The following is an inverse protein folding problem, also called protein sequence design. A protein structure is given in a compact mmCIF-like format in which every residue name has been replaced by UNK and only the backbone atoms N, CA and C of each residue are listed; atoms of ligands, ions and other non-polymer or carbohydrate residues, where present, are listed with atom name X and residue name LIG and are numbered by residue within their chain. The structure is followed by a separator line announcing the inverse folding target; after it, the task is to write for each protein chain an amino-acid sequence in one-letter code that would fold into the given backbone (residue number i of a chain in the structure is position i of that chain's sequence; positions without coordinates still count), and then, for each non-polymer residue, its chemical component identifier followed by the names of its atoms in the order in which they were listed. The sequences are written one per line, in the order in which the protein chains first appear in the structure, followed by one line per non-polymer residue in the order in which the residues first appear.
data_IF_761827336538
#
_entry.id   IF_761827336538
#
_cell.length_a   1.000
_cell.length_b   1.000
_cell.length_c   1.000
_cell.angle_alpha   90.00
_cell.angle_beta   90.00
_cell.angle_gamma   90.00
#
_symmetry.space_group_name_H-M   'P 1'
#
loop_
_entity.id
_entity.type
_entity.pdbx_description
1 polymer ?
#
# COMPACT_ATOMS: atom_id res chain seq x y z
N UNK A 1 -4.80 2.12 0.41
CA UNK A 1 -3.83 1.17 0.91
C UNK A 1 -2.05 1.73 0.18
N UNK A 2 -1.70 1.74 1.84
CA UNK A 2 -0.13 1.92 1.35
C UNK A 2 0.89 0.26 1.65
N UNK A 3 1.56 0.20 0.30
CA UNK A 3 2.60 -0.91 1.01
C UNK A 3 3.81 -0.23 0.67
N UNK A 4 4.43 -0.35 1.98
CA UNK A 4 5.92 -0.28 2.63
C UNK A 4 6.82 -1.92 2.30
N UNK A 5 7.73 -1.69 1.24
CA UNK A 5 8.59 -2.26 0.82
C UNK A 5 9.67 -1.47 0.81
N UNK A 6 10.73 -2.44 0.05
CA UNK A 6 11.57 -2.86 -0.24
C UNK A 6 12.49 -3.49 -1.61
N UNK A 7 13.23 -3.33 -2.54
CA UNK A 7 13.51 -4.11 -4.05
C UNK A 7 14.51 -5.22 -2.69
N UNK A 8 15.14 -5.04 -2.34
CA UNK A 8 16.18 -6.04 -1.83
C UNK A 8 15.28 -6.97 -0.71
N UNK A 9 13.81 -6.64 -0.22
CA UNK A 9 13.24 -8.12 0.36
C UNK A 9 11.99 -9.04 -0.31
N UNK A 10 12.81 -10.19 -0.30
CA UNK A 10 11.90 -11.29 -1.19
C UNK A 10 10.53 -11.00 -0.73
N UNK A 11 10.07 -11.08 0.42
CA UNK A 11 8.76 -11.39 1.36
C UNK A 11 7.79 -10.05 0.82
N UNK A 12 8.82 -9.08 0.51
CA UNK A 12 7.99 -7.65 -0.01
C UNK A 12 7.39 -7.71 -1.48
N UNK A 13 8.77 -8.99 -2.01
CA UNK A 13 7.94 -9.32 -3.65
C UNK A 13 7.03 -10.31 -3.75
N UNK A 14 6.83 -10.89 -2.56
CA UNK A 14 5.72 -12.03 -2.67
C UNK A 14 4.55 -11.20 -2.67
N UNK A 15 4.71 -9.70 -2.10
CA UNK A 15 3.17 -9.11 -1.51
C UNK A 15 2.90 -8.46 -3.27
N UNK A 16 3.47 -7.89 -3.97
CA UNK A 16 3.23 -7.65 -4.83
C UNK A 16 2.04 -8.09 -5.81
N UNK A 17 1.85 -8.97 -6.03
CA UNK A 17 0.91 -10.20 -6.57
C UNK A 17 -0.78 -9.81 -5.60
N UNK A 18 -0.10 -9.96 -4.69
CA UNK A 18 -1.30 -9.91 -3.94
C UNK A 18 -2.23 -8.29 -3.84
N UNK A 19 -0.76 -7.12 -4.05
CA UNK A 19 -1.64 -5.63 -4.52
C UNK A 19 -2.34 -5.61 -5.82
N UNK A 20 -1.40 -6.27 -6.63
CA UNK A 20 -1.92 -6.15 -8.00
C UNK A 20 -3.69 -6.56 -8.00
N UNK A 21 -3.53 -8.14 -7.60
CA UNK A 21 -4.87 -8.37 -7.06
C UNK A 21 -5.89 -7.92 -7.19
N UNK A 22 -5.32 -6.81 -5.97
CA UNK A 22 -6.57 -5.78 -4.52
C UNK A 22 -6.41 -4.59 -5.40
N UNK A 23 -5.87 -4.40 -6.23
CA UNK A 23 -5.86 -3.23 -7.02
C UNK A 23 -6.78 -3.05 -8.23
N UNK A 24 -6.55 -4.19 -8.77
CA UNK A 24 -7.60 -4.89 -10.24
C UNK A 24 -9.14 -4.95 -9.80
N UNK A 25 -9.05 -5.48 -8.68
CA UNK A 25 -10.53 -5.70 -7.64
C UNK A 25 -11.25 -4.73 -7.70
N UNK A 26 -10.16 -3.79 -6.60
CA UNK A 26 -11.39 -2.28 -6.07
C UNK A 26 -10.78 -1.19 -6.65
N UNK A 27 -9.97 -1.30 -7.81
CA UNK A 27 -9.89 0.32 -8.55
C UNK A 27 -11.13 0.74 -9.60
N UNK A 28 -11.65 -0.74 -10.43
CA UNK A 28 -12.81 -0.27 -10.85
C UNK A 28 -14.07 0.41 -10.68
N UNK A 29 -13.84 0.45 -9.15
CA UNK A 29 -14.95 1.22 -8.54
C UNK A 29 -14.58 2.49 -7.85
N UNK A 30 -13.70 2.64 -8.52
CA UNK A 30 -13.05 4.02 -8.39
C UNK A 30 -13.22 4.64 -6.59
N UNK A 31 -13.15 3.74 -5.67
CA UNK A 31 -13.29 4.30 -4.27
C UNK A 31 -11.96 3.81 -3.41
N UNK A 32 -10.84 3.16 -4.06
CA UNK A 32 -10.02 3.07 -3.41
C UNK A 32 -8.57 3.83 -4.06
N UNK A 33 -7.39 4.05 -3.24
CA UNK A 33 -6.18 4.11 -4.00
C UNK A 33 -5.55 3.55 -3.11
N UNK A 34 -3.78 2.86 -4.36
CA UNK A 34 -3.09 1.72 -4.27
C UNK A 34 -1.75 2.73 -4.15
N UNK A 35 -0.52 2.92 -3.33
CA UNK A 35 0.26 3.12 -3.51
C UNK A 35 1.19 2.45 -2.63
N UNK A 36 2.85 2.42 -3.61
CA UNK A 36 3.43 2.01 -2.69
C UNK A 36 4.58 2.94 -2.12
N UNK A 37 5.23 2.51 -0.96
CA UNK A 37 5.78 3.51 -0.10
C UNK A 37 7.41 2.59 -0.42
N UNK A 38 8.50 2.89 -0.78
CA UNK A 38 9.31 2.15 -1.11
C UNK A 38 10.15 3.49 -0.13
N UNK A 39 10.74 2.90 1.11
CA UNK A 39 11.73 2.50 2.40
C UNK A 39 12.68 1.98 2.40
N UNK A 40 13.57 2.45 2.45
CA UNK A 40 15.13 1.51 1.82
C UNK A 40 15.38 0.84 3.33
N UNK A 41 15.75 -0.44 3.68
CA UNK A 41 16.30 -0.95 4.62
C UNK A 41 17.86 -0.91 4.67
N UNK A 42 18.97 -0.95 3.36
CA UNK A 42 20.48 -0.53 3.22
C UNK A 42 20.29 0.76 2.52
N UNK A 43 21.36 1.21 2.85
CA UNK A 43 21.73 2.48 2.24
C UNK A 43 21.65 2.78 0.30
N UNK A 44 22.39 1.96 -0.10
CA UNK A 44 22.45 1.62 -1.65
C UNK A 44 20.90 1.58 -2.10
N UNK A 45 19.71 1.23 -1.24
CA UNK A 45 18.22 1.10 -1.79
C UNK A 45 17.41 2.56 -1.50
N UNK A 46 18.28 3.65 -0.87
CA UNK A 46 18.04 5.16 -1.52
C UNK A 46 17.53 5.38 -2.65
N UNK A 47 18.55 5.27 -3.72
CA UNK A 47 18.82 5.48 -4.97
C UNK A 47 17.52 5.94 -5.91
N UNK A 48 16.84 6.79 -5.94
CA UNK A 48 16.12 7.05 -6.82
C UNK A 48 15.88 6.24 -8.17
N UNK A 49 16.60 5.84 -8.82
CA UNK A 49 16.93 5.12 -10.36
C UNK A 49 17.07 3.98 -10.10
N UNK A 50 17.23 3.47 -8.93
CA UNK A 50 17.47 1.70 -8.70
C UNK A 50 15.94 1.34 -7.90
N UNK A 51 15.21 2.50 -7.40
CA UNK A 51 13.68 2.17 -7.37
C UNK A 51 12.85 2.16 -8.40
N UNK A 52 13.26 3.15 -9.64
CA UNK A 52 12.48 3.54 -10.40
C UNK A 52 12.87 2.10 -11.11
N UNK A 53 14.26 1.89 -11.73
CA UNK A 53 14.83 0.21 -12.32
C UNK A 53 13.95 -0.69 -11.54
N UNK A 54 13.55 -1.15 -10.29
CA UNK A 54 13.10 -2.21 -9.71
C UNK A 54 11.45 -2.37 -9.61
N UNK A 55 10.81 -0.62 -9.57
CA UNK A 55 9.49 -0.41 -10.29
C UNK A 55 9.17 -1.07 -11.55
N UNK A 56 9.75 -0.61 -12.55
CA UNK A 56 9.67 -1.53 -13.90
C UNK A 56 10.17 -2.59 -14.02
N UNK A 57 10.99 -3.07 -13.50
CA UNK A 57 11.72 -5.10 -13.71
C UNK A 57 10.50 -5.78 -12.94
N UNK A 58 9.30 -4.96 -11.54
CA UNK A 58 8.94 -5.96 -11.46
C UNK A 58 6.95 -5.42 -11.26
N UNK A 59 6.92 -4.69 -12.39
CA UNK A 59 6.10 -4.44 -13.06
C UNK A 59 4.91 -3.65 -12.35
N UNK A 60 5.06 -2.55 -11.16
CA UNK A 60 4.07 -2.27 -10.39
C UNK A 60 3.64 -1.35 -10.86
N UNK A 61 2.16 -1.21 -10.91
CA UNK A 61 1.34 -0.55 -11.53
C UNK A 61 0.98 0.94 -11.12
N UNK A 62 0.66 0.60 -9.43
CA UNK A 62 0.49 1.97 -8.71
C UNK A 62 1.63 3.11 -8.45
N UNK A 63 1.25 4.63 -7.89
CA UNK A 63 2.23 5.05 -7.57
C UNK A 63 3.46 4.68 -6.34
N UNK A 64 4.99 5.15 -6.53
CA UNK A 64 5.78 4.36 -5.56
C UNK A 64 6.16 5.69 -5.06
N UNK A 65 6.15 6.05 -3.91
CA UNK A 65 6.76 7.18 -3.15
C UNK A 65 8.36 6.78 -2.95
N UNK A 66 9.24 7.26 -3.41
CA UNK A 66 10.92 6.86 -2.87
C UNK A 66 10.86 7.72 -1.27
N UNK A 67 10.71 7.27 -0.18
CA UNK A 67 11.02 7.28 1.14
C UNK A 67 12.44 7.06 1.78
N UNK A 68 12.93 8.38 1.12
CA UNK A 68 15.08 7.59 1.21
C UNK A 68 15.39 8.12 2.53
N UNK A 69 14.50 9.01 3.13
CA UNK A 69 14.61 9.76 4.79
C UNK A 69 14.14 9.10 5.57
N UNK A 70 13.02 8.01 5.05
CA UNK A 70 12.26 7.49 6.36
C UNK A 70 11.00 7.84 6.89
N UNK A 71 10.71 9.08 6.34
CA UNK A 71 9.63 10.15 6.87
C UNK A 71 8.01 9.46 7.00
N UNK A 72 7.74 8.58 6.07
CA UNK A 72 6.45 8.05 6.02
C UNK A 72 6.63 6.62 6.86
N UNK A 73 7.47 6.16 6.86
CA UNK A 73 7.79 5.06 7.70
C UNK A 73 7.92 5.20 9.31
N UNK A 74 8.71 6.13 9.69
CA UNK A 74 8.41 6.71 11.34
C UNK A 74 7.18 7.35 11.71
N UNK A 75 6.31 8.65 10.34
CA UNK A 75 5.14 8.38 10.73
C UNK A 75 3.98 7.53 11.01
N UNK A 76 4.44 6.25 10.31
CA UNK A 76 3.26 5.31 10.60
C UNK A 76 3.84 4.19 11.37
N UNK A 77 5.02 4.83 12.13
CA UNK A 77 5.62 3.66 13.34
C UNK A 77 5.93 2.61 12.76
N UNK A 78 6.84 2.45 11.20
CA UNK A 78 6.60 1.03 10.66
C UNK A 78 8.04 0.41 11.82
N UNK A 79 7.97 -0.58 11.64
CA UNK A 79 9.36 -1.25 12.27
C UNK A 79 9.38 -2.62 11.63
N UNK A 80 8.69 -3.39 10.44
CA UNK A 80 9.68 -3.97 9.73
C UNK A 80 8.85 -4.19 7.91
N UNK A 81 9.58 -4.87 7.66
CA UNK A 81 9.12 -4.93 5.76
C UNK A 81 8.41 -6.20 5.11
N UNK A 82 7.99 -6.55 4.70
CA UNK A 82 6.43 -5.39 4.25
C UNK A 82 5.88 -5.22 5.53
N UNK A 83 5.04 -3.97 5.80
CA UNK A 83 4.07 -3.36 6.60
C UNK A 83 3.00 -3.13 5.11
N UNK A 84 1.88 -3.32 5.51
CA UNK A 84 0.61 -2.91 4.96
C UNK A 84 -0.41 -2.03 5.75
N UNK A 85 -0.99 -0.95 5.42
CA UNK A 85 -1.60 0.16 5.75
C UNK A 85 -3.03 0.53 5.09
N UNK A 86 -3.98 0.58 5.76
CA UNK A 86 -5.04 0.89 4.97
C UNK A 86 -5.66 2.11 5.65
N UNK A 87 -5.79 3.13 5.05
CA UNK A 87 -6.30 4.21 5.46
C UNK A 87 -7.61 4.62 5.34
N UNK A 88 -8.45 5.16 5.90
CA UNK A 88 -10.01 5.61 5.98
C UNK A 88 -10.11 6.83 5.14
N UNK A 89 -10.72 7.51 4.52
CA UNK A 89 -11.58 8.23 3.78
C UNK A 89 -10.85 9.75 4.98
N UNK A 90 -11.04 9.52 6.08
CA UNK A 90 -10.25 10.60 7.14
C UNK A 90 -9.34 11.13 7.13
N UNK A 91 -8.12 10.11 6.70
CA UNK A 91 -6.60 10.16 6.50
C UNK A 91 -6.47 9.34 8.01
N UNK A 92 -7.46 8.32 8.64
CA UNK A 92 -6.82 7.86 9.89
C UNK A 92 -6.68 6.25 9.58
N UNK A 93 -5.26 6.00 10.24
CA UNK A 93 -5.44 4.48 9.89
C UNK A 93 -6.56 3.84 10.18
N UNK A 94 -6.84 2.72 9.66
CA UNK A 94 -7.91 1.76 10.01
C UNK A 94 -7.22 -0.12 10.10
N UNK A 95 -6.17 -0.21 9.43
CA UNK A 95 -5.60 -1.27 9.25
C UNK A 95 -4.35 -1.64 9.30
N UNK A 96 -3.62 -2.19 10.30
CA UNK A 96 -2.58 -2.19 9.75
C UNK A 96 -1.87 -3.87 10.34
N UNK A 97 -1.04 -3.81 9.14
CA UNK A 97 -0.51 -5.55 8.80
C UNK A 97 0.97 -5.33 8.79
N UNK A 98 1.57 -6.39 9.32
CA UNK A 98 3.15 -6.70 9.10
C UNK A 98 3.34 -8.55 8.22
N UNK A 99 4.67 -8.41 7.11
CA UNK A 99 4.44 -9.73 7.26
C UNK A 99 3.35 -9.42 5.59
N UNK A 100 3.75 -11.37 4.99
CA UNK A 100 3.19 -11.51 3.67
C UNK A 100 2.08 -12.24 4.01
N UNK A 101 1.16 -12.72 3.10
CA UNK A 101 0.07 -13.59 3.27
C UNK A 101 -1.02 -13.03 3.77
N UNK A 102 -1.35 -12.00 3.83
CA UNK A 102 -2.27 -11.71 4.20
C UNK A 102 -3.71 -10.81 2.79
N UNK A 103 -3.43 -11.75 1.59
CA UNK A 103 -4.35 -11.57 0.79
C UNK A 103 -6.26 -11.72 1.05
N UNK A 104 -6.12 -12.49 1.37
CA UNK A 104 -7.23 -13.31 2.07
C UNK A 104 -8.18 -12.42 3.06
N UNK A 105 -7.34 -11.57 4.12
CA UNK A 105 -7.41 -10.75 5.15
C UNK A 105 -7.67 -9.76 4.19
N UNK A 106 -7.05 -9.40 3.72
CA UNK A 106 -7.36 -7.84 2.88
C UNK A 106 -8.66 -7.52 1.80
N UNK A 107 -8.82 -8.83 1.28
CA UNK A 107 -9.50 -8.57 0.30
C UNK A 107 -11.30 -9.09 1.10
N UNK A 108 -11.30 -9.30 2.36
CA UNK A 108 -12.80 -9.27 3.12
C UNK A 108 -12.58 -7.64 3.64
N UNK A 109 -11.44 -7.37 3.98
CA UNK A 109 -11.62 -6.16 5.22
C UNK A 109 -11.61 -4.73 3.98
N UNK A 110 -11.16 -4.83 2.97
CA UNK A 110 -11.35 -4.20 2.11
C UNK A 110 -12.85 -3.71 1.36
N UNK A 111 -13.70 -5.09 1.14
CA UNK A 111 -14.98 -5.08 0.57
C UNK A 111 -15.72 -4.75 1.85
N UNK A 112 -16.06 -4.79 3.32
CA UNK A 112 -16.08 -4.40 4.42
C UNK A 112 -15.76 -3.14 4.36
N UNK A 113 -14.95 -2.58 4.24
CA UNK A 113 -14.52 -1.07 4.64
C UNK A 113 -15.20 -0.37 3.35
N UNK A 114 -15.23 -0.68 2.17
CA UNK A 114 -15.22 -0.54 0.73
C UNK A 114 -16.81 -0.14 1.30
N UNK A 115 -18.10 -0.82 1.79
CA UNK A 115 -19.53 -1.00 1.91
C UNK A 115 -19.47 -0.15 2.81
N UNK A 116 -18.72 0.08 4.61
CA UNK A 116 -19.35 0.99 4.92
C UNK A 116 -19.48 2.54 4.79
N UNK A 117 -17.83 2.41 4.20
CA UNK A 117 -17.65 3.74 4.00
C UNK A 117 -18.42 4.53 2.77
N UNK A 118 -18.76 3.95 1.57
CA UNK A 118 -19.37 4.14 0.29
C UNK A 118 -20.97 4.89 0.52
N UNK A 119 -21.48 4.32 1.93
CA UNK A 119 -23.10 4.39 2.19
C UNK A 119 -22.85 5.96 3.08
N UNK A 120 -21.82 6.79 3.99
CA UNK A 120 -21.17 7.54 4.13
C UNK A 120 -21.22 8.48 3.41
N UNK A 121 -19.84 8.15 2.61
CA UNK A 121 -19.85 9.01 1.61
C UNK A 121 -20.94 9.87 0.68
N UNK A 122 -21.94 8.75 0.27
CA UNK A 122 -22.84 9.09 -0.31
C UNK A 122 -23.96 10.37 0.38
N UNK A 123 -23.99 9.97 1.66
CA UNK A 123 -24.63 10.59 2.58
C UNK A 123 -24.27 12.21 2.69
N UNK A 124 -22.99 12.12 2.32
CA UNK A 124 -22.64 13.86 2.39
C UNK A 124 -22.51 14.24 1.63
N UNK A 125 -22.45 13.27 0.30
CA UNK A 125 -22.23 14.49 -1.29
C UNK A 125 -23.56 14.73 -1.75
N UNK A 126 -24.98 13.77 -0.69
CA UNK A 126 -26.38 13.77 -1.31
C UNK A 126 -26.47 15.57 -1.21
N UNK A 127 -25.88 16.46 -0.25
CA UNK A 127 -26.22 17.54 0.36
C UNK A 127 -26.17 18.56 -0.61
#
# INVERSE_FOLDING_TARGET
MIDFWTYCCINCLHVLPDMEYLEHKFKQENAMVFMGCHTAKFLNEQDAEKVRDAVIKYEVKHPVINDDKRILWKNFERKSWPGLVVVGPNLVPILILSGEGHRNLLDLFLSVAYDFYYEKLNHEVKI
#
